data_IF_782962504248
#
_entry.id   IF_782962504248
#
_cell.length_a   1.000
_cell.length_b   1.000
_cell.length_c   1.000
_cell.angle_alpha   90.00
_cell.angle_beta   90.00
_cell.angle_gamma   90.00
#
_symmetry.space_group_name_H-M   'P 1'
#
loop_
_entity.id
_entity.type
_entity.pdbx_description
1 polymer ?
#
# COMPACT_ATOMS: atom_id res chain seq x y z
N UNK A 1 11.66 -20.22 -10.00
CA UNK A 1 11.19 -20.88 -9.10
C UNK A 1 9.83 -21.61 -9.89
N UNK A 2 10.16 -23.08 -9.71
CA UNK A 2 9.05 -23.90 -10.34
C UNK A 2 8.03 -23.39 -9.60
N UNK A 3 6.52 -23.51 -10.44
CA UNK A 3 5.24 -22.77 -10.11
C UNK A 3 4.77 -23.93 -8.47
N UNK A 4 3.99 -23.32 -7.55
CA UNK A 4 3.37 -24.14 -6.69
C UNK A 4 2.18 -24.95 -7.04
N UNK A 5 2.15 -26.19 -7.26
CA UNK A 5 1.42 -27.02 -7.87
C UNK A 5 0.02 -27.20 -7.28
N UNK A 6 0.28 -27.14 -5.85
CA UNK A 6 -0.83 -27.84 -4.83
C UNK A 6 -0.49 -26.68 -3.52
N UNK A 7 -1.60 -26.84 -2.95
CA UNK A 7 -1.44 -26.03 -1.40
C UNK A 7 -1.53 -26.69 -0.37
N UNK A 8 -1.04 -28.36 -1.13
CA UNK A 8 -0.65 -28.83 0.21
C UNK A 8 0.66 -28.84 0.72
N UNK A 9 1.06 -29.61 1.92
CA UNK A 9 0.83 -29.48 2.80
C UNK A 9 0.12 -28.40 3.83
N UNK A 10 -0.10 -27.10 3.51
CA UNK A 10 -1.05 -26.33 4.01
C UNK A 10 -2.76 -26.84 3.99
N UNK A 11 -3.32 -26.58 5.16
CA UNK A 11 -4.80 -26.96 5.41
C UNK A 11 -5.51 -25.88 5.13
N UNK A 12 -6.46 -24.72 4.06
CA UNK A 12 -6.92 -24.32 4.25
C UNK A 12 -8.52 -24.39 5.22
N UNK A 13 -8.38 -22.81 5.98
CA UNK A 13 -9.76 -22.44 6.54
C UNK A 13 -11.10 -22.27 5.74
N UNK A 14 -11.92 -21.93 6.35
CA UNK A 14 -13.32 -21.24 5.85
C UNK A 14 -12.81 -20.04 4.99
N UNK A 15 -11.48 -19.22 5.89
CA UNK A 15 -11.40 -17.94 6.01
C UNK A 15 -11.00 -17.55 4.59
N UNK A 16 -9.86 -18.73 4.21
CA UNK A 16 -9.32 -18.78 3.07
C UNK A 16 -10.40 -18.46 1.29
N UNK A 17 -11.32 -19.33 1.65
CA UNK A 17 -12.40 -18.89 0.56
C UNK A 17 -13.00 -17.20 0.60
N UNK A 18 -13.46 -16.63 1.96
CA UNK A 18 -13.73 -15.64 1.82
C UNK A 18 -12.51 -14.18 1.63
N UNK A 19 -11.35 -14.87 1.66
CA UNK A 19 -10.09 -14.37 0.89
C UNK A 19 -10.22 -13.54 0.10
N UNK A 20 -10.29 -14.30 -0.78
CA UNK A 20 -10.60 -14.60 -2.60
C UNK A 20 -11.89 -13.98 -2.69
N UNK A 21 -12.72 -14.65 -1.67
CA UNK A 21 -14.14 -13.28 -1.97
C UNK A 21 -14.15 -11.69 -1.77
N UNK A 22 -13.25 -11.63 -0.80
CA UNK A 22 -12.61 -10.36 -0.18
C UNK A 22 -12.21 -9.52 -1.16
N UNK A 23 -11.42 -10.43 -2.06
CA UNK A 23 -10.08 -9.45 -2.89
C UNK A 23 -11.56 -9.06 -4.24
N UNK A 24 -12.02 -10.30 -5.27
CA UNK A 24 -12.68 -9.91 -5.38
C UNK A 24 -13.81 -8.79 -5.74
N UNK A 25 -14.78 -9.07 -4.29
CA UNK A 25 -15.09 -7.84 -3.89
C UNK A 25 -14.42 -6.59 -4.03
N UNK A 26 -13.57 -6.06 -3.49
CA UNK A 26 -12.72 -5.04 -3.05
C UNK A 26 -12.13 -4.30 -4.36
N UNK A 27 -12.33 -5.06 -5.35
CA UNK A 27 -11.44 -4.59 -6.53
C UNK A 27 -12.73 -4.08 -7.90
N UNK A 28 -13.74 -5.12 -7.57
CA UNK A 28 -15.15 -4.65 -8.22
C UNK A 28 -15.25 -3.06 -7.67
N UNK A 29 -15.97 -3.09 -6.17
CA UNK A 29 -15.83 -1.53 -5.73
C UNK A 29 -14.56 -0.83 -6.13
N UNK A 30 -13.49 -1.19 -6.27
CA UNK A 30 -12.40 0.11 -7.09
C UNK A 30 -12.86 0.39 -8.03
N UNK A 31 -12.74 -0.26 -9.30
CA UNK A 31 -13.46 -0.60 -10.23
C UNK A 31 -14.83 0.09 -10.49
N UNK A 32 -15.67 0.34 -9.80
CA UNK A 32 -17.11 1.19 -9.50
C UNK A 32 -17.06 2.49 -9.41
N UNK A 33 -15.75 2.78 -8.56
CA UNK A 33 -15.27 3.98 -8.29
C UNK A 33 -14.43 4.53 -9.60
N UNK A 34 -13.81 3.95 -9.78
CA UNK A 34 -12.82 4.42 -10.48
C UNK A 34 -13.15 5.60 -11.66
N UNK A 35 -14.72 4.29 -12.19
CA UNK A 35 -15.75 4.49 -13.39
C UNK A 35 -16.81 5.28 -13.00
N UNK A 36 -17.07 5.99 -11.55
CA UNK A 36 -17.38 7.08 -11.31
C UNK A 36 -19.30 7.01 -10.98
N UNK A 37 -19.42 5.41 -10.71
CA UNK A 37 -20.59 4.81 -10.73
C UNK A 37 -21.30 5.28 -9.14
N UNK A 38 -22.66 5.40 -8.97
CA UNK A 38 -23.15 6.13 -7.73
C UNK A 38 -23.39 5.42 -7.02
N UNK A 39 -23.07 5.10 -5.40
CA UNK A 39 -22.68 4.33 -4.39
C UNK A 39 -24.31 3.92 -3.81
N UNK A 40 -24.71 2.95 -3.85
CA UNK A 40 -23.49 1.91 -2.82
C UNK A 40 -22.65 1.40 -4.34
N UNK A 41 -21.05 1.10 -3.48
CA UNK A 41 -20.47 0.17 -4.61
C UNK A 41 -20.50 -0.92 -4.10
N UNK A 42 -20.99 -1.78 -3.22
CA UNK A 42 -21.43 -3.22 -2.77
C UNK A 42 -22.40 -3.23 -1.83
N UNK A 43 -23.20 -4.42 -2.06
CA UNK A 43 -24.00 -5.07 -1.28
C UNK A 43 -23.42 -5.63 0.25
N UNK A 44 -22.20 -5.61 0.45
CA UNK A 44 -21.76 -6.25 1.49
C UNK A 44 -21.43 -5.62 2.41
N UNK A 45 -22.80 -5.97 3.70
CA UNK A 45 -22.38 -4.76 4.67
C UNK A 45 -21.23 -4.09 5.35
N UNK A 46 -20.21 -5.32 5.67
CA UNK A 46 -18.83 -5.11 6.65
C UNK A 46 -18.18 -4.15 5.87
N UNK A 47 -18.13 -3.86 4.15
CA UNK A 47 -16.84 -3.56 3.36
C UNK A 47 -18.21 -1.74 3.07
N UNK A 48 -19.66 -1.85 2.99
CA UNK A 48 -20.23 -0.25 3.69
C UNK A 48 -19.81 0.16 4.84
N UNK A 49 -19.61 -0.65 6.08
CA UNK A 49 -19.86 0.31 7.07
C UNK A 49 -18.28 0.34 7.65
N UNK A 50 -17.12 -0.69 7.47
CA UNK A 50 -15.41 -0.35 7.75
C UNK A 50 -14.13 -0.48 6.92
N UNK A 51 -13.65 0.69 7.07
CA UNK A 51 -12.47 1.12 6.18
C UNK A 51 -11.62 0.16 6.06
N UNK A 52 -11.62 -0.37 4.86
CA UNK A 52 -10.46 -1.14 4.23
C UNK A 52 -9.97 -0.51 2.81
N UNK A 53 -8.43 -1.23 2.66
CA UNK A 53 -7.18 -0.75 2.02
C UNK A 53 -8.54 -1.41 0.20
N UNK A 54 -7.88 -0.50 -0.89
CA UNK A 54 -7.99 -1.63 -2.42
C UNK A 54 -7.14 -3.29 -2.35
N UNK A 55 -7.62 -3.83 -3.52
CA UNK A 55 -6.75 -5.16 -3.26
C UNK A 55 -5.34 -4.81 -4.07
N UNK A 56 -5.23 -3.37 -4.69
CA UNK A 56 -3.85 -3.07 -5.33
C UNK A 56 -3.47 -1.91 -3.95
N UNK A 57 -2.04 -2.39 -3.44
CA UNK A 57 -2.03 -1.62 -2.86
C UNK A 57 -1.95 -0.06 -3.08
N UNK A 58 -1.19 0.26 -4.56
CA UNK A 58 -0.94 1.64 -5.06
C UNK A 58 -1.99 2.23 -5.48
N UNK A 59 -3.21 1.67 -5.38
CA UNK A 59 -4.73 1.82 -5.69
C UNK A 59 -5.47 2.90 -4.89
N UNK A 60 -4.66 2.74 -3.55
CA UNK A 60 -4.95 3.70 -2.08
C UNK A 60 -4.96 5.46 -2.27
N UNK A 61 -5.18 6.13 -1.59
CA UNK A 61 -5.16 7.44 -2.14
C UNK A 61 -3.72 7.92 -1.49
N UNK A 62 -3.34 7.32 -0.61
CA UNK A 62 -2.11 7.75 -0.24
C UNK A 62 -1.00 7.52 -1.08
N UNK A 63 -1.35 6.02 -1.58
CA UNK A 63 -0.18 5.69 -2.31
C UNK A 63 0.02 6.10 -3.51
N UNK A 64 -1.30 6.65 -4.26
CA UNK A 64 -1.57 7.42 -5.42
C UNK A 64 -1.17 8.69 -5.20
N UNK A 65 -0.98 9.51 -4.30
CA UNK A 65 -0.61 11.08 -3.82
C UNK A 65 0.86 10.74 -4.11
N UNK A 66 1.11 9.43 -3.20
CA UNK A 66 2.90 9.06 -2.91
C UNK A 66 3.28 9.24 -4.74
N UNK A 67 2.95 8.28 -5.65
CA UNK A 67 3.41 8.22 -6.72
C UNK A 67 2.85 9.33 -7.42
N UNK A 68 1.79 10.12 -7.74
CA UNK A 68 1.66 11.37 -8.48
C UNK A 68 2.61 12.75 -7.89
N UNK A 69 2.76 13.04 -6.69
CA UNK A 69 2.79 14.46 -6.39
C UNK A 69 3.80 14.08 -5.75
N UNK A 70 4.63 13.18 -4.91
CA UNK A 70 5.96 13.02 -4.41
C UNK A 70 6.92 11.86 -5.05
N UNK A 71 6.56 11.37 -5.86
CA UNK A 71 7.40 10.55 -6.85
C UNK A 71 8.04 11.34 -8.03
N UNK A 72 6.91 11.70 -8.49
CA UNK A 72 7.57 11.87 -10.37
C UNK A 72 7.27 13.31 -10.41
N UNK A 73 6.56 14.25 -9.39
CA UNK A 73 6.75 15.50 -9.96
C UNK A 73 8.25 16.35 -9.15
N UNK A 74 8.89 17.30 -10.00
CA UNK A 74 10.28 17.54 -9.33
C UNK A 74 11.30 16.60 -10.37
N UNK A 75 12.92 16.93 -9.42
CA UNK A 75 13.55 16.75 -9.92
C UNK A 75 13.94 14.76 -9.81
N UNK A 76 14.34 14.22 -10.79
CA UNK A 76 14.00 12.96 -10.90
C UNK A 76 15.71 12.64 -10.45
N UNK A 77 16.48 12.94 -10.08
CA UNK A 77 17.34 12.51 -9.02
C UNK A 77 17.64 11.92 -8.40
N UNK A 78 18.74 10.78 -8.16
CA UNK A 78 18.39 9.57 -7.24
C UNK A 78 18.32 10.04 -5.42
N UNK A 79 18.86 11.00 -5.00
CA UNK A 79 19.05 11.89 -3.91
C UNK A 79 17.58 12.48 -3.45
N UNK A 80 17.07 13.13 -4.74
CA UNK A 80 15.50 14.09 -4.32
C UNK A 80 14.48 12.76 -4.21
N UNK A 81 14.38 11.86 -5.07
CA UNK A 81 13.66 11.16 -5.49
C UNK A 81 13.49 10.18 -4.13
N UNK A 82 14.97 9.91 -3.35
CA UNK A 82 14.68 9.27 -1.96
C UNK A 82 14.51 9.86 -1.22
N UNK A 83 15.01 10.97 -0.81
CA UNK A 83 14.78 12.25 0.16
C UNK A 83 12.70 12.54 0.45
N UNK A 84 12.41 12.67 -0.65
CA UNK A 84 10.71 13.21 -0.42
C UNK A 84 10.23 12.08 -0.08
N UNK A 85 9.79 10.73 -1.18
CA UNK A 85 9.63 9.27 -0.69
C UNK A 85 9.35 8.92 0.88
N UNK A 86 10.74 9.06 1.07
CA UNK A 86 11.20 8.64 2.78
C UNK A 86 10.26 9.96 3.80
N UNK A 87 10.72 11.45 3.63
CA UNK A 87 10.25 12.65 4.10
C UNK A 87 8.89 12.05 4.08
N UNK A 88 8.05 12.34 3.05
CA UNK A 88 6.56 11.81 3.35
C UNK A 88 6.17 10.51 3.55
N UNK A 89 7.01 9.33 3.79
CA UNK A 89 6.43 8.20 4.42
C UNK A 89 7.02 8.11 5.67
N UNK A 90 7.76 8.69 6.19
CA UNK A 90 8.13 9.14 7.55
C UNK A 90 6.47 9.37 8.44
N UNK A 91 5.73 10.30 7.80
CA UNK A 91 4.18 10.77 8.38
C UNK A 91 3.23 10.02 7.56
N UNK A 92 3.33 9.66 6.28
CA UNK A 92 2.45 8.83 5.82
C UNK A 92 1.32 9.76 5.50
N UNK A 93 1.22 10.86 5.38
CA UNK A 93 -0.02 11.81 5.31
C UNK A 93 0.02 12.83 4.21
N UNK A 94 -1.05 12.98 3.90
CA UNK A 94 -1.06 13.69 2.57
C UNK A 94 -1.47 15.33 3.19
N UNK A 95 -2.02 15.48 3.87
CA UNK A 95 -1.76 16.75 4.69
C UNK A 95 -0.71 17.22 4.94
N UNK A 96 0.30 16.48 5.99
CA UNK A 96 1.36 17.18 6.15
C UNK A 96 2.33 17.41 5.44
N UNK A 97 2.73 16.76 4.01
CA UNK A 97 3.19 16.96 3.15
C UNK A 97 2.67 18.57 2.18
N UNK A 98 1.23 18.25 2.52
CA UNK A 98 1.03 19.54 1.39
C UNK A 98 0.85 20.89 2.69
N UNK A 99 0.72 20.54 3.78
CA UNK A 99 1.27 22.13 4.90
C UNK A 99 2.71 22.09 4.68
N UNK A 100 3.95 21.26 4.70
CA UNK A 100 5.29 21.33 4.31
C UNK A 100 5.70 22.16 3.09
N UNK A 101 4.86 21.62 2.13
CA UNK A 101 4.48 22.35 0.43
C UNK A 101 4.08 23.50 0.65
N UNK A 102 3.26 24.07 1.33
CA UNK A 102 3.07 25.27 1.21
C UNK A 102 3.89 26.77 2.49
N UNK A 103 4.37 25.98 3.27
CA UNK A 103 5.29 26.80 3.63
C UNK A 103 6.50 26.88 3.77
N UNK A 104 6.95 25.89 2.67
CA UNK A 104 8.47 25.91 1.83
C UNK A 104 8.60 25.83 0.83
N UNK A 105 7.77 26.03 -0.17
CA UNK A 105 7.63 25.18 -1.73
C UNK A 105 8.05 23.52 -1.46
N UNK A 106 7.59 23.18 -2.74
CA UNK A 106 7.80 21.98 -3.03
C UNK A 106 8.96 21.13 -2.24
N UNK A 107 9.00 20.33 -1.32
CA UNK A 107 9.95 19.64 -0.72
C UNK A 107 11.15 18.99 -1.57
N UNK A 108 12.64 19.85 -1.25
CA UNK A 108 13.22 19.36 -1.84
C UNK A 108 14.43 19.08 -0.85
N UNK A 109 15.68 17.97 -1.70
CA UNK A 109 16.69 17.50 -0.58
C UNK A 109 17.89 18.76 -0.61
N UNK A 110 17.81 19.83 -1.49
CA UNK A 110 18.19 20.37 -1.94
C UNK A 110 18.36 21.72 -0.91
N UNK A 111 17.43 22.35 -0.38
CA UNK A 111 16.59 23.19 0.14
C UNK A 111 16.14 22.56 1.80
N UNK A 112 16.53 21.53 2.01
CA UNK A 112 16.16 20.71 3.30
C UNK A 112 16.98 21.77 4.42
N UNK A 113 16.42 22.24 5.52
CA UNK A 113 16.92 22.35 6.78
C UNK A 113 16.17 21.39 7.86
N UNK A 114 16.59 20.67 8.82
CA UNK A 114 15.95 20.28 10.25
C UNK A 114 15.36 21.75 10.73
N UNK A 115 15.97 23.14 10.95
CA UNK A 115 15.28 23.87 12.17
C UNK A 115 14.20 24.30 11.03
N UNK A 116 13.96 24.60 9.94
CA UNK A 116 12.89 25.33 9.59
C UNK A 116 11.45 23.65 9.53
N UNK A 117 12.02 22.36 9.33
CA UNK A 117 10.86 21.19 8.98
C UNK A 117 10.92 21.49 10.66
N UNK A 118 11.74 21.25 11.33
CA UNK A 118 11.15 21.29 13.26
C UNK A 118 10.02 22.25 13.79
N UNK A 119 10.12 23.14 13.09
CA UNK A 119 9.48 24.75 13.83
C UNK A 119 8.31 24.73 13.03
N UNK A 120 7.95 24.40 12.02
CA UNK A 120 6.76 23.67 11.46
C UNK A 120 5.87 23.18 11.49
N UNK A 121 6.57 21.71 11.99
CA UNK A 121 6.10 20.04 12.47
C UNK A 121 5.33 20.77 13.96
N UNK A 122 6.53 21.08 14.48
CA UNK A 122 6.26 21.41 15.91
C UNK A 122 4.87 22.61 15.95
N UNK A 123 4.89 23.56 15.45
CA UNK A 123 3.81 24.62 15.42
C UNK A 123 2.68 23.64 14.92
N UNK A 124 2.59 22.57 13.99
CA UNK A 124 1.30 21.86 13.90
C UNK A 124 0.90 21.40 15.09
N UNK A 125 1.93 20.53 15.42
CA UNK A 125 1.48 19.82 16.98
C UNK A 125 1.02 20.51 17.78
N UNK A 126 1.53 21.64 18.45
CA UNK A 126 1.15 22.61 19.51
C UNK A 126 0.04 23.26 19.17
N UNK A 127 -0.64 23.48 18.03
CA UNK A 127 -1.77 23.83 17.37
C UNK A 127 -2.99 22.58 17.00
N UNK A 128 -2.60 21.37 17.92
CA UNK A 128 -3.13 19.98 18.65
C UNK A 128 -3.44 19.57 16.67
N UNK A 129 -2.75 19.69 15.72
CA UNK A 129 -3.15 19.31 14.84
C UNK A 129 -2.02 17.52 14.50
N UNK A 130 -2.38 16.76 14.33
CA UNK A 130 -1.74 15.00 13.83
C UNK A 130 -1.09 15.71 12.52
N UNK A 131 0.03 15.09 12.77
CA UNK A 131 1.27 15.29 11.69
C UNK A 131 1.44 13.70 10.90
N UNK A 132 0.90 12.39 12.05
CA UNK A 132 1.14 11.38 11.27
C UNK A 132 -0.15 10.59 11.17
N UNK A 133 0.03 10.06 9.85
CA UNK A 133 -1.33 9.73 9.74
C UNK A 133 -1.59 7.91 10.74
N UNK A 134 -2.98 7.06 10.99
CA UNK A 134 -3.06 6.46 11.53
C UNK A 134 -2.55 5.31 11.15
N UNK A 135 -1.94 5.00 9.90
CA UNK A 135 -1.17 3.93 9.30
C UNK A 135 0.26 3.96 9.96
N UNK A 136 0.74 3.19 9.59
CA UNK A 136 2.58 2.91 10.18
C UNK A 136 2.90 3.56 11.34
N UNK A 137 2.96 2.28 12.32
CA UNK A 137 3.32 2.80 13.45
C UNK A 137 4.68 2.90 13.85
N UNK A 138 5.05 4.77 13.40
CA UNK A 138 6.27 5.15 13.70
C UNK A 138 6.64 4.88 14.79
N UNK A 139 8.03 4.45 15.28
CA UNK A 139 8.48 4.32 16.60
C UNK A 139 9.12 5.63 16.93
N UNK A 140 9.25 6.07 18.31
CA UNK A 140 9.80 7.76 18.61
C UNK A 140 11.04 8.02 18.90
N UNK A 141 11.58 7.13 18.91
CA UNK A 141 13.03 7.47 18.08
C UNK A 141 14.13 7.88 19.17
N UNK A 142 13.30 8.36 20.31
CA UNK A 142 13.72 9.64 21.26
C UNK A 142 15.53 9.30 21.79
N UNK A 143 15.40 7.62 22.31
CA UNK A 143 16.95 7.22 22.82
C UNK A 143 17.94 7.27 21.80
N UNK A 144 17.47 6.86 20.48
CA UNK A 144 18.42 6.86 19.50
C UNK A 144 19.29 8.09 19.14
N UNK A 145 18.28 9.03 19.18
CA UNK A 145 18.74 10.27 18.53
C UNK A 145 18.74 11.67 19.52
N UNK A 146 18.39 10.83 20.50
CA UNK A 146 18.29 11.96 21.82
C UNK A 146 17.31 13.21 21.90
N UNK A 147 16.27 12.84 21.43
CA UNK A 147 15.60 14.07 20.81
C UNK A 147 14.38 13.90 22.20
N UNK A 148 13.41 15.47 22.65
CA UNK A 148 12.38 15.14 23.12
C UNK A 148 11.13 15.22 22.38
N UNK A 149 11.04 15.13 21.34
CA UNK A 149 10.04 15.49 20.31
C UNK A 149 10.19 14.16 18.94
N UNK A 150 9.23 13.17 18.73
CA UNK A 150 9.11 11.91 17.85
C UNK A 150 9.62 12.60 16.53
N UNK A 151 9.48 13.80 16.00
CA UNK A 151 9.56 14.09 14.57
C UNK A 151 11.11 14.63 14.02
N UNK A 152 11.41 14.90 15.11
CA UNK A 152 12.63 15.51 15.33
C UNK A 152 13.72 14.16 14.94
N UNK A 153 13.48 13.33 15.70
CA UNK A 153 14.20 11.77 15.36
C UNK A 153 14.05 11.18 13.67
N UNK A 154 12.77 11.38 13.44
CA UNK A 154 12.44 10.94 12.23
C UNK A 154 13.92 12.16 10.97
N UNK A 155 13.19 13.31 11.45
CA UNK A 155 14.23 14.14 10.76
C UNK A 155 15.23 14.29 10.66
N UNK A 156 16.52 13.66 11.86
CA UNK A 156 17.45 13.36 12.13
C UNK A 156 18.19 12.01 11.24
N UNK A 157 16.88 11.09 11.51
CA UNK A 157 16.78 9.69 10.61
C UNK A 157 17.45 10.23 8.99
N UNK A 158 16.43 10.61 8.54
CA UNK A 158 16.45 11.15 7.28
C UNK A 158 17.64 11.92 6.70
N UNK A 159 18.56 12.50 7.71
CA UNK A 159 19.94 13.33 7.14
C UNK A 159 20.84 12.59 7.13
N UNK A 160 20.93 11.33 8.50
CA UNK A 160 21.67 10.36 8.69
C UNK A 160 21.56 9.29 7.21
N UNK A 161 20.32 9.03 6.80
CA UNK A 161 20.11 7.98 5.72
C UNK A 161 20.76 8.84 4.24
N UNK A 162 20.80 10.12 3.97
CA UNK A 162 21.29 10.86 3.28
C UNK A 162 22.66 11.00 3.12
N UNK A 163 23.28 11.52 4.46
CA UNK A 163 24.93 11.45 5.25
C UNK A 163 25.43 10.09 4.37
N UNK A 164 25.03 9.32 5.11
CA UNK A 164 25.56 7.60 4.96
C UNK A 164 25.40 7.40 2.78
N UNK A 165 24.77 7.98 2.03
CA UNK A 165 24.36 8.26 0.42
C UNK A 165 24.00 6.83 0.14
N UNK A 166 23.31 6.40 1.16
CA UNK A 166 21.53 5.48 0.86
C UNK A 166 21.15 5.91 -0.34
N UNK A 167 20.98 6.91 -0.79
CA UNK A 167 20.05 6.76 -2.12
C UNK A 167 20.98 6.25 -3.34
N UNK A 168 22.04 6.09 -3.39
CA UNK A 168 22.69 5.45 -4.46
C UNK A 168 23.37 4.23 -3.99
N UNK A 169 23.37 3.77 -3.09
CA UNK A 169 23.24 2.44 -2.31
C UNK A 169 22.19 0.99 -2.79
N UNK A 170 20.85 2.04 -2.81
CA UNK A 170 19.76 1.38 -3.17
C UNK A 170 19.40 1.28 -4.57
N UNK A 171 19.72 2.32 -5.56
CA UNK A 171 19.68 2.34 -6.46
C UNK A 171 21.01 1.07 -7.61
N UNK A 172 21.99 1.10 -6.67
CA UNK A 172 23.10 0.46 -7.24
C UNK A 172 22.58 -1.23 -6.35
N UNK A 173 21.53 -1.61 -5.47
CA UNK A 173 21.25 -2.68 -4.81
C UNK A 173 21.31 -3.76 -5.98
N UNK A 174 21.66 -5.26 -5.79
CA UNK A 174 21.54 -6.63 -6.84
C UNK A 174 19.72 -6.96 -6.36
N UNK A 175 19.14 -6.26 -5.79
CA UNK A 175 17.80 -7.38 -5.35
C UNK A 175 16.93 -6.10 -4.82
N UNK A 176 15.64 -6.47 -4.75
CA UNK A 176 14.75 -5.71 -3.38
C UNK A 176 15.28 -6.06 -1.59
N UNK A 177 15.50 -7.75 -2.09
CA UNK A 177 16.13 -8.13 -0.58
C UNK A 177 17.38 -7.26 -0.22
N UNK A 178 18.31 -7.17 -0.61
CA UNK A 178 19.54 -6.26 -0.64
C UNK A 178 19.19 -4.82 -0.06
N UNK A 179 18.13 -3.75 -1.17
CA UNK A 179 17.37 -3.24 -0.91
C UNK A 179 16.77 -2.20 0.60
N UNK A 180 16.22 -3.75 0.89
CA UNK A 180 15.33 -3.96 2.41
C UNK A 180 16.29 -4.35 3.45
N UNK A 181 17.80 -5.05 3.26
CA UNK A 181 18.67 -4.82 4.33
C UNK A 181 19.12 -3.26 5.00
N UNK A 182 19.73 -2.78 3.58
CA UNK A 182 20.04 -1.74 3.79
C UNK A 182 19.36 -0.39 4.68
N UNK A 183 17.91 -0.23 4.35
CA UNK A 183 16.68 -0.02 5.19
C UNK A 183 16.23 -0.15 6.93
N UNK A 184 16.80 -1.88 6.63
CA UNK A 184 16.83 -2.47 8.45
C UNK A 184 17.75 -1.96 8.76
N UNK A 185 18.92 -2.12 8.45
CA UNK A 185 20.03 -1.14 9.15
C UNK A 185 20.14 0.06 9.92
N UNK A 186 19.12 0.59 9.61
CA UNK A 186 18.91 2.42 10.12
C UNK A 186 18.24 2.25 11.92
N UNK A 187 18.12 2.65 12.73
CA UNK A 187 17.56 2.74 14.07
C UNK A 187 15.77 3.29 13.48
N UNK A 188 15.59 2.84 13.96
CA UNK A 188 13.85 2.33 14.18
C UNK A 188 13.08 1.91 13.29
N UNK A 189 13.97 1.76 12.34
CA UNK A 189 13.34 0.99 11.30
C UNK A 189 13.50 -0.52 11.19
N UNK A 190 12.19 -0.76 11.40
CA UNK A 190 11.81 -2.99 12.00
C UNK A 190 11.48 -3.08 10.62
N UNK A 191 11.50 -4.68 10.58
CA UNK A 191 10.92 -5.31 9.02
C UNK A 191 10.06 -4.90 7.99
N UNK A 192 8.74 -4.33 9.29
CA UNK A 192 7.26 -3.89 8.32
C UNK A 192 7.65 -2.53 7.91
N UNK A 193 8.33 -1.57 8.62
CA UNK A 193 8.96 -0.53 8.05
C UNK A 193 10.00 -0.60 6.61
N UNK A 194 11.13 -1.22 6.98
CA UNK A 194 11.62 -1.16 5.75
C UNK A 194 10.96 -2.02 4.51
N UNK A 195 10.16 -3.18 4.59
CA UNK A 195 9.54 -3.52 3.38
C UNK A 195 8.87 -2.77 2.94
N UNK A 196 8.00 -1.74 3.60
CA UNK A 196 7.34 -1.02 3.02
C UNK A 196 7.87 0.41 2.29
N UNK A 197 9.39 0.70 3.20
CA UNK A 197 10.06 1.88 2.31
C UNK A 197 10.47 1.28 0.60
N UNK A 198 10.95 0.07 1.04
CA UNK A 198 11.36 -0.35 -0.25
C UNK A 198 10.35 -0.67 -1.52
N UNK A 199 9.51 -0.85 -0.86
CA UNK A 199 8.03 -1.20 -1.74
C UNK A 199 7.72 0.64 -2.54
N UNK A 200 7.87 0.93 -1.31
CA UNK A 200 7.35 3.13 -1.84
C UNK A 200 8.49 3.44 -2.94
N UNK A 201 9.51 3.09 -2.34
CA UNK A 201 11.37 3.63 -3.59
C UNK A 201 10.75 3.09 -4.84
N UNK A 202 10.32 1.64 -4.88
CA UNK A 202 10.27 0.70 -6.24
C UNK A 202 9.31 1.29 -6.87
N UNK A 203 8.00 2.30 -6.09
CA UNK A 203 7.53 2.59 -7.32
C UNK A 203 7.76 3.90 -7.98
N UNK A 204 9.02 4.18 -7.92
CA UNK A 204 9.99 5.18 -8.86
C UNK A 204 11.38 4.58 -9.70
N UNK A 205 11.56 5.13 -10.29
CA UNK A 205 12.67 5.04 -11.37
C UNK A 205 14.27 4.70 -10.42
N UNK A 206 13.66 4.97 -9.48
CA UNK A 206 14.74 4.95 -8.42
C UNK A 206 15.65 2.92 -8.68
N UNK A 207 14.96 2.20 -8.25
CA UNK A 207 15.31 1.14 -8.52
C UNK A 207 13.95 0.25 -9.54
N UNK A 208 14.27 -1.00 -9.95
CA UNK A 208 13.52 -2.10 -10.96
C UNK A 208 13.60 -3.20 -10.50
N UNK A 209 12.80 -3.44 -9.09
CA UNK A 209 12.83 -4.93 -8.64
C UNK A 209 11.61 -5.22 -9.17
N UNK A 210 11.65 -6.60 -9.48
CA UNK A 210 10.21 -7.48 -9.46
C UNK A 210 9.66 -6.91 -8.42
N UNK A 211 8.20 -6.99 -8.23
CA UNK A 211 7.38 -7.17 -6.92
C UNK A 211 7.31 -8.41 -6.46
N UNK A 212 7.42 -9.74 -7.38
CA UNK A 212 7.24 -11.51 -7.05
C UNK A 212 8.89 -11.53 -6.41
N UNK A 213 9.64 -10.40 -6.27
CA UNK A 213 11.11 -11.31 -5.66
C UNK A 213 11.03 -11.16 -4.52
N UNK A 214 10.66 -10.46 -3.67
CA UNK A 214 10.53 -10.17 -1.95
C UNK A 214 9.60 -9.50 -0.93
N UNK A 215 9.30 -10.15 -0.48
CA UNK A 215 8.35 -9.75 0.84
C UNK A 215 8.15 -10.11 2.16
N UNK A 216 8.00 -8.84 2.66
CA UNK A 216 7.85 -9.49 4.44
C UNK A 216 6.92 -9.32 5.27
N UNK A 217 5.76 -10.41 5.67
CA UNK A 217 4.86 -10.03 6.38
C UNK A 217 4.68 -9.11 7.25
N UNK A 218 3.34 -8.36 7.07
CA UNK A 218 3.42 -7.35 8.45
C UNK A 218 2.13 -7.94 9.61
N UNK A 219 2.37 -7.82 11.11
CA UNK A 219 1.50 -8.35 11.46
C UNK A 219 0.43 -8.53 11.53
N UNK A 220 -0.50 -7.45 10.86
CA UNK A 220 -1.77 -7.82 10.45
C UNK A 220 -1.69 -9.13 9.29
N UNK A 221 -0.88 -9.05 8.22
CA UNK A 221 -0.85 -10.12 7.29
C UNK A 221 -0.68 -11.39 7.79
N UNK A 222 0.28 -11.61 9.50
CA UNK A 222 0.90 -12.36 9.71
C UNK A 222 -0.62 -13.46 10.58
N UNK A 223 -1.24 -12.34 11.11
CA UNK A 223 -2.94 -12.84 11.89
C UNK A 223 -3.83 -12.93 10.69
N UNK A 224 -3.86 -12.16 9.49
CA UNK A 224 -5.19 -13.01 7.95
C UNK A 224 -4.19 -14.40 8.06
N UNK A 225 -3.10 -14.75 7.82
CA UNK A 225 -2.48 -16.19 7.23
C UNK A 225 -3.56 -17.28 8.34
N UNK A 226 -3.05 -16.89 9.31
CA UNK A 226 -3.24 -17.73 10.72
C UNK A 226 -5.01 -17.89 10.57
N UNK A 227 -5.79 -16.71 10.54
CA UNK A 227 -7.06 -17.26 10.19
C UNK A 227 -7.37 -18.12 8.88
N UNK A 228 -6.78 -17.94 8.01
CA UNK A 228 -7.07 -18.61 6.37
C UNK A 228 -6.44 -19.71 6.42
N UNK A 229 -5.47 -20.51 7.24
CA UNK A 229 -4.94 -21.98 7.27
C UNK A 229 -4.99 -22.11 8.72
N UNK A 230 -5.36 -23.52 8.91
CA UNK A 230 -5.37 -24.51 10.01
C UNK A 230 -4.13 -24.44 10.22
N UNK A 231 -3.15 -24.99 9.62
CA UNK A 231 -2.01 -25.11 8.94
C UNK A 231 -1.43 -25.27 8.30
N UNK A 232 -0.07 -24.51 8.26
CA UNK A 232 0.54 -24.08 7.36
C UNK A 232 1.42 -25.65 6.30
N UNK A 233 1.66 -26.76 7.27
CA UNK A 233 2.33 -27.65 6.50
C UNK A 233 3.91 -27.48 6.57
N UNK A 234 4.55 -26.38 7.13
CA UNK A 234 5.75 -26.41 6.82
C UNK A 234 6.54 -25.38 5.87
N UNK A 235 5.14 -24.68 5.41
CA UNK A 235 5.52 -23.42 5.04
C UNK A 235 5.67 -22.47 5.84
N UNK A 236 6.54 -21.35 5.20
CA UNK A 236 6.55 -19.79 6.14
C UNK A 236 5.51 -18.92 5.56
N UNK A 237 4.78 -18.12 6.79
CA UNK A 237 4.41 -16.88 6.11
C UNK A 237 4.72 -16.38 5.15
N UNK A 238 5.74 -16.48 4.46
CA UNK A 238 6.16 -15.60 3.62
C UNK A 238 6.06 -16.85 2.15
N UNK A 239 6.08 -18.18 2.64
CA UNK A 239 6.21 -19.21 1.18
C UNK A 239 4.68 -19.06 1.03
N UNK A 240 3.65 -18.86 1.99
CA UNK A 240 2.28 -18.79 1.57
C UNK A 240 2.35 -17.42 1.11
N UNK A 241 2.66 -16.72 1.30
CA UNK A 241 2.14 -15.15 0.52
C UNK A 241 2.73 -15.21 -1.04
N UNK A 242 3.79 -16.20 -0.94
CA UNK A 242 4.02 -16.34 -2.56
C UNK A 242 3.22 -17.36 -3.45
N UNK A 243 2.73 -18.65 -2.45
CA UNK A 243 1.85 -19.52 -3.12
C UNK A 243 0.78 -18.65 -3.44
N UNK A 244 0.42 -18.22 -3.18
CA UNK A 244 -1.12 -17.62 -3.03
C UNK A 244 -0.82 -16.36 -4.17
N UNK A 245 0.16 -15.68 -4.62
CA UNK A 245 0.14 -14.77 -5.49
C UNK A 245 0.50 -15.67 -7.09
N UNK A 246 1.15 -16.84 -6.91
CA UNK A 246 1.48 -17.48 -7.84
C UNK A 246 -0.25 -17.93 -8.25
N UNK A 247 -0.88 -18.60 -7.29
CA UNK A 247 -2.30 -19.36 -7.24
C UNK A 247 -3.43 -18.18 -7.84
N UNK A 248 -3.06 -17.13 -7.79
CA UNK A 248 -4.44 -16.43 -7.74
C UNK A 248 -5.61 -16.44 -8.63
N UNK A 249 -5.02 -16.71 -9.94
CA UNK A 249 -5.61 -17.04 -11.15
C UNK A 249 -6.59 -18.63 -11.07
N UNK A 250 -5.94 -19.28 -10.84
CA UNK A 250 -6.80 -20.69 -9.92
C UNK A 250 -7.61 -20.87 -8.99
N UNK A 251 -7.54 -19.65 -8.08
CA UNK A 251 -8.31 -19.53 -6.74
C UNK A 251 -9.70 -18.76 -7.16
N UNK A 252 -9.39 -18.02 -7.97
CA UNK A 252 -10.37 -17.14 -8.21
C UNK A 252 -11.49 -18.22 -9.33
N UNK A 253 -10.20 -18.73 -10.26
CA UNK A 253 -11.26 -19.91 -11.17
C UNK A 253 -12.22 -21.06 -10.43
N UNK A 254 -11.63 -21.82 -9.31
CA UNK A 254 -12.00 -22.40 -8.49
C UNK A 254 -13.01 -22.44 -7.61
N UNK A 255 -13.26 -20.86 -7.23
CA UNK A 255 -14.50 -20.42 -6.70
C UNK A 255 -15.53 -19.64 -7.42
N UNK A 256 -15.41 -19.68 -9.14
CA UNK A 256 -16.26 -19.26 -9.63
C UNK A 256 -16.64 -17.52 -9.75
N UNK A 257 -15.23 -16.84 -9.05
CA UNK A 257 -15.09 -15.97 -9.08
C UNK A 257 -14.42 -14.78 -10.03
N UNK A 258 -15.06 -13.61 -10.87
CA UNK A 258 -14.81 -12.90 -12.02
C UNK A 258 -14.07 -11.73 -11.02
N UNK A 259 -12.50 -11.76 -11.52
CA UNK A 259 -11.48 -10.66 -10.65
C UNK A 259 -10.88 -10.22 -11.83
N UNK A 260 -11.30 -8.49 -11.89
CA UNK A 260 -11.23 -7.13 -13.15
C UNK A 260 -9.28 -7.06 -12.48
N UNK A 261 -8.31 -7.74 -13.09
CA UNK A 261 -6.86 -6.80 -12.89
C UNK A 261 -6.93 -5.66 -12.64
N UNK A 262 -5.87 -5.17 -12.65
CA UNK A 262 -5.75 -3.44 -12.51
C UNK A 262 -4.72 -3.46 -14.16
N UNK A 263 -5.79 -3.59 -15.06
CA UNK A 263 -5.91 -3.34 -16.24
C UNK A 263 -4.81 -4.62 -17.00
N UNK A 264 -4.69 -5.23 -16.42
CA UNK A 264 -3.95 -6.58 -17.17
C UNK A 264 -2.68 -7.00 -15.81
N UNK A 265 -2.55 -6.08 -15.29
CA UNK A 265 -1.75 -6.28 -14.05
C UNK A 265 -2.33 -7.42 -13.05
N UNK A 266 -1.39 -8.61 -12.51
CA UNK A 266 -1.72 -9.34 -11.99
C UNK A 266 -2.04 -8.63 -10.59
N UNK A 267 -2.03 -9.14 -9.64
CA UNK A 267 -1.40 -9.03 -8.10
C UNK A 267 -0.48 -9.14 -7.47
N UNK A 268 0.51 -8.36 -6.66
CA UNK A 268 1.99 -8.54 -6.78
C UNK A 268 2.06 -9.13 -5.00
N UNK A 269 3.19 -9.77 -4.64
CA UNK A 269 3.36 -10.08 -3.35
C UNK A 269 2.86 -8.70 -2.41
N UNK A 270 3.05 -7.83 -2.83
CA UNK A 270 2.69 -6.44 -1.48
C UNK A 270 1.24 -6.55 -1.32
N UNK A 271 0.21 -6.87 -2.88
CA UNK A 271 -1.21 -6.67 -3.02
C UNK A 271 -1.40 -8.07 -2.07
N UNK A 272 -0.96 -9.06 -2.24
CA UNK A 272 -1.58 -10.38 -1.71
C UNK A 272 -1.20 -10.51 0.09
N UNK A 273 -0.46 -9.89 0.35
CA UNK A 273 -0.02 -9.30 1.96
C UNK A 273 -0.80 -8.54 2.05
N UNK A 274 -0.89 -7.60 1.55
CA UNK A 274 -1.96 -6.46 1.97
C UNK A 274 -3.78 -7.39 2.59
N UNK A 275 -3.91 -8.07 1.28
CA UNK A 275 -5.44 -8.93 1.57
C UNK A 275 -5.37 -9.25 2.34
N UNK A 276 -3.88 -10.33 2.84
CA UNK A 276 -3.88 -10.69 4.28
C UNK A 276 -4.04 -9.95 5.46
N UNK A 277 -3.51 -8.85 5.76
CA UNK A 277 -3.90 -7.43 6.81
C UNK A 277 -5.31 -7.71 6.79
N UNK A 278 -6.32 -7.55 6.02
CA UNK A 278 -7.57 -6.60 5.64
C UNK A 278 -8.39 -7.90 5.95
N UNK A 279 -8.17 -9.06 5.40
CA UNK A 279 -8.73 -10.17 5.59
C UNK A 279 -9.14 -10.86 7.18
N UNK A 280 -7.60 -10.49 7.92
CA UNK A 280 -8.09 -10.58 9.48
C UNK A 280 -8.62 -9.23 10.06
N UNK A 281 -8.95 -8.65 9.33
CA UNK A 281 -9.92 -7.18 10.06
C UNK A 281 -11.47 -7.86 9.62
N UNK A 282 -11.79 -7.83 8.42
CA UNK A 282 -13.01 -8.49 7.93
C UNK A 282 -13.44 -9.77 8.64
N UNK A 283 -12.45 -10.82 8.52
CA UNK A 283 -12.87 -12.37 9.14
C UNK A 283 -13.34 -11.62 10.57
N UNK A 284 -12.86 -10.27 11.45
CA UNK A 284 -13.81 -10.64 12.61
C UNK A 284 -14.74 -10.23 13.26
N UNK A 285 -16.03 -10.59 11.58
CA UNK A 285 -17.33 -9.73 12.06
C UNK A 285 -17.96 -10.56 10.98
N UNK A 286 -17.21 -11.44 10.05
CA UNK A 286 -17.97 -12.56 9.07
C UNK A 286 -17.80 -13.74 9.73
N UNK A 287 -16.55 -14.07 10.35
CA UNK A 287 -16.12 -15.08 11.07
C UNK A 287 -15.79 -15.51 12.44
N UNK A 288 -16.64 -14.55 13.00
CA UNK A 288 -16.12 -14.44 14.81
C UNK A 288 -15.71 -15.84 15.41
N UNK A 289 -16.38 -16.42 15.43
CA UNK A 289 -15.67 -17.74 15.82
C UNK A 289 -13.83 -18.28 15.39
N UNK A 290 -13.63 -17.84 14.53
CA UNK A 290 -12.23 -18.07 13.97
C UNK A 290 -11.09 -16.99 14.60
N UNK A 291 -10.56 -17.45 15.74
CA UNK A 291 -9.62 -17.02 16.14
C UNK A 291 -7.94 -16.28 15.55
N UNK A 292 -8.10 -15.19 15.40
CA UNK A 292 -6.07 -14.79 14.81
C UNK A 292 -5.21 -14.71 16.19
N UNK A 293 -4.01 -14.81 15.94
CA UNK A 293 -2.71 -14.65 16.74
C UNK A 293 -3.13 -13.45 17.45
N UNK A 294 -3.92 -11.91 17.38
CA UNK A 294 -3.71 -10.57 17.87
C UNK A 294 -5.21 -11.02 18.44
N UNK A 295 -5.43 -11.81 19.02
CA UNK A 295 -7.15 -12.26 19.40
C UNK A 295 -8.19 -11.13 19.47
N UNK A 296 -8.03 -9.78 18.37
CA UNK A 296 -9.02 -8.88 18.10
C UNK A 296 -9.91 -9.29 17.64
N UNK A 297 -11.15 -8.90 18.26
CA UNK A 297 -12.46 -9.43 17.78
C UNK A 297 -13.56 -8.48 16.87
N UNK A 298 -12.70 -7.22 17.11
CA UNK A 298 -13.68 -5.54 16.68
C UNK A 298 -13.41 -4.62 15.69
N UNK A 299 -13.53 -4.37 14.45
CA UNK A 299 -13.21 -3.61 14.22
C UNK A 299 -13.49 -1.75 14.46
N UNK A 300 -12.35 -0.94 14.68
CA UNK A 300 -12.75 -0.11 15.64
C UNK A 300 -13.08 1.04 14.61
N UNK A 301 -12.29 1.47 13.00
CA UNK A 301 -12.20 2.39 11.91
C UNK A 301 -13.41 1.94 10.88
N UNK A 302 -14.58 3.06 11.19
CA UNK A 302 -15.51 3.08 9.96
C UNK A 302 -15.46 4.11 8.79
N UNK A 303 -16.19 3.10 7.80
CA UNK A 303 -15.52 3.67 6.26
C UNK A 303 -16.45 5.23 6.81
N UNK A 304 -15.53 5.90 6.33
CA UNK A 304 -16.35 7.94 5.48
C UNK A 304 -15.67 7.83 4.18
N UNK A 305 -16.81 8.15 3.54
CA UNK A 305 -16.60 8.07 1.69
C UNK A 305 -15.90 9.13 1.96
N UNK A 306 -14.73 9.15 0.88
CA UNK A 306 -14.36 10.62 0.25
C UNK A 306 -14.58 10.16 -0.99
N UNK A 307 -15.78 11.28 -1.34
CA UNK A 307 -15.66 11.40 -2.56
C UNK A 307 -15.30 12.39 -3.58
N UNK A 308 -14.18 12.70 -3.43
CA UNK A 308 -13.02 13.47 -4.13
C UNK A 308 -12.78 12.17 -5.37
N UNK A 309 -12.88 12.60 -6.13
CA UNK A 309 -12.24 11.56 -7.26
C UNK A 309 -10.62 11.59 -7.26
N UNK A 310 -10.37 10.39 -7.78
CA UNK A 310 -8.65 10.27 -8.00
C UNK A 310 -8.22 9.95 -9.44
N UNK A 311 -7.51 10.82 -9.97
CA UNK A 311 -7.17 10.76 -10.88
C UNK A 311 -6.09 9.78 -10.95
N UNK A 312 -6.52 8.52 -11.51
CA UNK A 312 -5.51 7.29 -11.51
C UNK A 312 -4.30 7.32 -11.86
N UNK A 313 -2.96 7.43 -11.32
CA UNK A 313 -1.67 6.94 -12.22
C UNK A 313 -0.65 6.13 -11.46
N UNK A 314 -0.09 5.49 -12.08
CA UNK A 314 0.71 4.25 -11.63
C UNK A 314 2.14 4.51 -12.21
N UNK A 315 3.21 4.07 -11.32
CA UNK A 315 4.46 3.86 -11.77
C UNK A 315 3.93 3.45 -13.83
N UNK A 316 5.00 4.63 -14.58
CA UNK A 316 5.62 4.05 -15.78
C UNK A 316 5.72 3.03 -16.40
N UNK A 317 6.78 2.26 -15.54
CA UNK A 317 7.42 1.54 -15.74
C UNK A 317 6.15 0.14 -15.94
N UNK A 318 5.13 0.45 -14.91
CA UNK A 318 4.32 -0.64 -15.15
C UNK A 318 3.82 -1.23 -16.40
N UNK A 319 3.61 0.20 -17.24
CA UNK A 319 2.75 0.14 -18.58
C UNK A 319 1.74 0.34 -18.68
N UNK A 320 0.45 0.51 -17.68
CA UNK A 320 -0.50 0.42 -17.45
C UNK A 320 -1.21 1.85 -17.85
N UNK A 321 -0.68 2.78 -17.40
CA UNK A 321 -1.66 4.02 -17.46
C UNK A 321 -2.31 4.26 -18.81
N UNK A 322 -1.76 3.74 -20.21
CA UNK A 322 -2.53 4.10 -21.08
C UNK A 322 -3.53 3.33 -21.46
N UNK A 323 -3.98 2.32 -20.60
CA UNK A 323 -4.98 1.62 -20.62
C UNK A 323 -6.16 2.31 -19.72
N UNK A 324 -5.83 2.98 -18.86
CA UNK A 324 -6.85 3.35 -17.77
C UNK A 324 -7.48 5.02 -18.64
N UNK A 325 -7.23 5.39 -19.59
CA UNK A 325 -7.17 6.77 -20.43
C UNK A 325 -8.30 6.27 -21.38
N UNK A 326 -8.23 4.92 -22.02
CA UNK A 326 -8.80 4.40 -23.05
C UNK A 326 -10.16 3.48 -22.39
N UNK A 327 -9.90 2.97 -21.12
CA UNK A 327 -10.83 2.20 -20.66
C UNK A 327 -12.14 3.13 -20.14
N UNK A 328 -11.33 4.56 -19.71
CA UNK A 328 -12.19 5.33 -19.46
C UNK A 328 -13.47 6.18 -20.68
N UNK A 329 -12.95 5.99 -21.84
CA UNK A 329 -13.43 6.27 -23.22
C UNK A 329 -14.10 5.47 -23.90
N UNK A 330 -14.21 4.19 -23.60
CA UNK A 330 -15.20 3.44 -24.21
C UNK A 330 -16.64 3.65 -23.15
N UNK A 331 -17.45 5.01 -24.50
CA UNK A 331 -18.46 5.01 -23.80
C UNK A 331 -18.72 5.55 -24.75
N UNK A 332 -19.07 4.78 -26.05
CA UNK A 332 -19.62 5.03 -27.73
C UNK A 332 -21.35 5.07 -27.07
N UNK A 333 -21.64 6.54 -26.95
CA UNK A 333 -23.50 6.47 -27.05
C UNK A 333 -23.74 5.74 -27.96
N UNK A 334 -24.39 4.66 -27.03
CA UNK A 334 -25.67 4.16 -28.09
C UNK A 334 -27.17 5.29 -27.69
N UNK A 335 -27.04 6.40 -28.50
CA UNK A 335 -28.16 7.30 -28.74
C UNK A 335 -28.83 6.32 -29.97
N UNK A 336 -29.98 5.51 -29.57
CA UNK A 336 -30.72 5.25 -30.12
C UNK A 336 -31.76 6.54 -30.58
N UNK A 337 -31.44 6.83 -31.42
CA UNK A 337 -32.35 8.01 -32.40
C UNK A 337 -33.26 7.08 -33.64
N UNK A 338 -34.40 7.84 -33.42
CA UNK A 338 -35.24 7.36 -34.43
C UNK A 338 -35.17 7.05 -36.19
N UNK A 339 -35.69 6.49 -36.27
CA UNK A 339 -36.17 6.40 -38.06
C UNK A 339 -37.60 5.53 -38.07
N UNK A 340 -38.95 6.58 -37.69
CA UNK A 340 -40.09 6.11 -38.51
C UNK A 340 -39.99 6.21 -39.74
N UNK A 341 -41.44 5.23 -40.49
CA UNK A 341 -40.84 5.87 -42.01
C UNK A 341 -41.72 4.19 -42.51
N UNK A 342 -43.16 4.54 -42.11
CA UNK A 342 -43.91 3.95 -43.06
C UNK A 342 -45.31 4.62 -42.33
#
# INVERSE_FOLDING_TARGET
MQPFSSLAPAKPSVVFDTYWRFAAERQAVFHRRALGETPPWTDDEILREYKFTNAYRASDRVSQYLIRHVIYEGDQSSEEVFFRTILFKLFNKIETWEMLSQELGPPTYAEYSFERYDRILTRAIEGKRTIYSAAYIMPSGSKAFGTTRKHRSHLRLLEQMMEDNLPARIAEAPSMRKAFELLLSYPMIGDFLAYQYVTDLNYSDLTDFSEMEFVIPGPGALDGIRKCFESLGGLSETDVIKVVAERQEAEFARLGLEFHSLWGRPLQLIDCQNLFCEISKYARVKHPDVAGVSKRTRIKQKHRPNMEPIDYWYPPKWGINERISNGAGTRTENGVDHHGGE
#
